data_IF_936678811059
#
_entry.id   IF_936678811059
#
_cell.length_a   1.000
_cell.length_b   1.000
_cell.length_c   1.000
_cell.angle_alpha   90.00
_cell.angle_beta   90.00
_cell.angle_gamma   90.00
#
_symmetry.space_group_name_H-M   'P 1'
#
loop_
_entity.id
_entity.type
_entity.pdbx_description
1 polymer ?
#
# COMPACT_ATOMS: atom_id res chain seq x y z
N UNK A 1 7.22 -4.11 5.54
CA UNK A 1 7.86 -3.41 3.94
C UNK A 1 8.23 -2.57 4.54
N UNK A 2 9.21 -1.70 3.93
CA UNK A 2 11.01 -0.55 4.30
C UNK A 2 10.42 0.07 4.12
N UNK A 3 9.65 0.34 3.09
CA UNK A 3 9.32 1.80 2.41
C UNK A 3 8.19 1.89 1.43
N UNK A 4 7.08 2.51 1.25
CA UNK A 4 6.66 2.92 0.28
C UNK A 4 5.93 4.12 -0.32
N UNK A 5 6.36 4.19 -1.50
CA UNK A 5 6.96 5.36 -2.30
C UNK A 5 5.75 5.88 -3.18
N UNK A 6 4.57 6.73 -3.38
CA UNK A 6 3.80 6.86 -4.43
C UNK A 6 4.36 7.99 -5.07
N UNK A 7 3.84 8.28 -6.28
CA UNK A 7 3.48 9.64 -7.12
C UNK A 7 2.03 9.35 -7.72
N UNK A 8 1.59 10.70 -7.61
CA UNK A 8 0.31 10.91 -8.65
C UNK A 8 -0.77 11.06 -7.57
N UNK A 9 -1.90 11.65 -8.26
CA UNK A 9 -3.21 12.31 -7.28
C UNK A 9 -3.24 11.60 -6.11
N UNK A 10 -3.57 12.13 -5.00
CA UNK A 10 -3.90 11.81 -3.74
C UNK A 10 -2.67 11.01 -3.05
N UNK A 11 -1.63 10.78 -3.60
CA UNK A 11 -0.48 10.19 -3.19
C UNK A 11 0.25 10.61 -1.55
N UNK A 12 -0.14 11.93 -1.11
CA UNK A 12 -0.47 12.52 0.60
C UNK A 12 -1.37 11.84 1.18
N UNK A 13 -2.49 11.76 0.96
CA UNK A 13 -3.80 10.82 1.77
C UNK A 13 -3.28 9.21 1.59
N UNK A 14 -2.90 8.77 0.56
CA UNK A 14 -2.75 7.14 0.59
C UNK A 14 -1.32 7.20 1.30
N UNK A 15 -0.54 7.46 1.19
CA UNK A 15 0.90 7.32 2.24
C UNK A 15 0.71 8.07 3.86
N UNK A 16 0.01 8.58 4.11
CA UNK A 16 -0.48 8.97 5.37
C UNK A 16 -1.04 8.02 6.21
N UNK A 17 -2.10 7.12 5.34
CA UNK A 17 -2.97 6.35 6.01
C UNK A 17 -1.83 4.88 6.11
N UNK A 18 -1.17 4.40 5.08
CA UNK A 18 -0.47 3.39 4.73
C UNK A 18 1.04 3.71 5.49
N UNK A 19 1.06 4.85 5.93
CA UNK A 19 2.39 4.76 6.94
C UNK A 19 2.03 4.39 8.54
N UNK A 20 0.52 4.53 8.62
CA UNK A 20 0.02 4.05 10.10
C UNK A 20 0.68 2.43 10.24
N UNK A 21 -0.03 1.60 8.83
CA UNK A 21 0.55 0.18 8.70
C UNK A 21 1.85 -0.39 8.73
N UNK A 22 2.47 0.39 8.12
CA UNK A 22 4.00 0.63 8.32
C UNK A 22 4.70 1.08 9.77
N UNK A 23 4.19 1.55 10.28
CA UNK A 23 4.87 2.35 11.80
C UNK A 23 4.45 0.69 12.43
N UNK A 24 3.61 0.14 12.05
CA UNK A 24 3.40 -0.88 13.48
C UNK A 24 3.80 -2.37 12.46
N UNK A 25 4.39 -2.04 11.89
CA UNK A 25 6.10 -3.58 11.28
C UNK A 25 4.92 -4.40 10.70
N UNK A 26 3.98 -3.67 9.70
CA UNK A 26 3.10 -4.00 8.59
C UNK A 26 4.12 -5.09 7.48
N UNK A 27 3.91 -6.02 7.12
CA UNK A 27 4.71 -7.20 5.62
C UNK A 27 4.25 -7.41 4.76
N UNK A 28 5.07 -7.34 4.16
CA UNK A 28 4.57 -7.75 2.38
C UNK A 28 3.54 -8.47 2.38
N UNK A 29 3.23 -9.92 2.76
CA UNK A 29 2.22 -10.60 2.93
C UNK A 29 1.08 -10.39 3.56
N UNK A 30 1.15 -8.85 4.72
CA UNK A 30 0.12 -8.82 4.97
C UNK A 30 -0.97 -7.93 3.98
N UNK A 31 -0.42 -6.97 3.28
CA UNK A 31 -0.53 -6.43 2.05
C UNK A 31 -1.25 -7.07 0.92
N UNK A 32 -0.35 -8.42 0.76
CA UNK A 32 -1.12 -9.27 -0.54
C UNK A 32 -2.73 -9.82 0.17
N UNK A 33 -2.29 -10.09 1.39
CA UNK A 33 -3.62 -10.33 2.10
C UNK A 33 -5.07 -9.77 2.03
N UNK A 34 -4.55 -8.63 1.76
CA UNK A 34 -5.81 -7.40 1.84
C UNK A 34 -6.76 -6.93 1.14
N UNK A 35 -7.92 -7.14 1.17
CA UNK A 35 -8.83 -6.99 0.22
C UNK A 35 -8.52 -5.66 -1.03
N UNK A 36 -8.42 -5.88 -1.71
CA UNK A 36 -8.41 -4.27 -2.64
C UNK A 36 -10.35 -3.62 -2.31
N UNK A 37 -9.92 -2.40 -2.67
CA UNK A 37 -10.86 -1.53 -2.77
C UNK A 37 -11.44 -0.80 -3.93
N UNK A 38 -11.85 -1.51 -4.85
CA UNK A 38 -12.15 -1.41 -6.18
C UNK A 38 -12.99 -0.08 -6.63
N UNK A 39 -13.12 0.80 -7.62
CA UNK A 39 -11.95 0.85 -8.53
C UNK A 39 -11.05 2.44 -7.66
N UNK A 40 -9.82 2.01 -7.60
CA UNK A 40 -8.89 2.78 -6.57
C UNK A 40 -7.37 3.07 -6.91
N UNK A 41 -6.43 3.97 -7.18
CA UNK A 41 -5.07 4.20 -7.41
C UNK A 41 -4.61 3.11 -6.00
N UNK A 42 -5.21 3.00 -4.65
CA UNK A 42 -4.45 2.55 -3.85
C UNK A 42 -4.64 1.05 -4.11
N UNK A 43 -5.62 0.59 -4.64
CA UNK A 43 -5.84 -0.88 -4.78
C UNK A 43 -4.41 -1.82 -5.19
N UNK A 44 -3.81 -0.81 -6.33
CA UNK A 44 -2.56 -1.18 -6.65
C UNK A 44 -1.88 -1.60 -5.61
N UNK A 45 -1.33 -1.06 -4.49
CA UNK A 45 -0.60 -1.32 -3.19
C UNK A 45 -0.57 -2.22 -2.87
N UNK A 46 -1.70 -3.07 -2.93
CA UNK A 46 -2.36 -4.51 -2.25
C UNK A 46 -2.26 -5.56 -3.02
N UNK A 47 -2.07 -5.18 -4.42
CA UNK A 47 -2.07 -6.23 -5.89
C UNK A 47 -0.96 -6.44 -5.74
N UNK A 48 0.70 -5.52 -5.87
CA UNK A 48 1.77 -6.14 -6.22
C UNK A 48 2.50 -7.49 -5.78
N UNK A 49 1.83 -8.56 -6.40
CA UNK A 49 2.45 -9.94 -5.98
C UNK A 49 4.14 -10.30 -6.02
N UNK A 50 4.26 -9.97 -6.91
CA UNK A 50 5.93 -10.45 -7.27
C UNK A 50 6.51 -9.28 -7.89
N UNK A 51 7.99 -9.54 -7.09
CA UNK A 51 9.02 -8.36 -7.44
C UNK A 51 9.36 -8.12 -8.47
N UNK A 52 9.62 -6.39 -9.09
CA UNK A 52 9.98 -6.27 -10.85
C UNK A 52 11.38 -6.47 -10.90
#
# INVERSE_FOLDING_TARGET
VLGLHIIGDDSGEMIQAFGVAITMGATKAQFDATIAVHPTSAEEIVTFKEPS
#
